data_IF_423993874334
#
_entry.id   IF_423993874334
#
_cell.length_a   1.000
_cell.length_b   1.000
_cell.length_c   1.000
_cell.angle_alpha   90.00
_cell.angle_beta   90.00
_cell.angle_gamma   90.00
#
_symmetry.space_group_name_H-M   'P 1'
#
loop_
_entity.id
_entity.type
_entity.pdbx_description
1 polymer ?
#
# COMPACT_ATOMS: atom_id res chain seq x y z
N UNK A 1 -16.98 -39.32 25.51
CA UNK A 1 -16.75 -38.95 24.30
C UNK A 1 -17.62 -38.74 23.30
N UNK A 2 -17.58 -37.52 23.05
CA UNK A 2 -18.86 -36.69 21.86
C UNK A 2 -18.45 -35.02 21.80
N UNK A 3 -17.76 -34.78 22.23
CA UNK A 3 -17.54 -33.63 22.53
C UNK A 3 -17.97 -32.66 20.86
N UNK A 4 -17.70 -33.03 19.96
CA UNK A 4 -17.48 -32.22 18.82
C UNK A 4 -18.77 -33.03 17.80
N UNK A 5 -19.53 -33.87 17.55
CA UNK A 5 -20.46 -34.11 16.98
C UNK A 5 -20.53 -33.51 15.89
N UNK A 6 -20.87 -32.03 16.24
CA UNK A 6 -21.45 -30.81 14.83
C UNK A 6 -19.76 -30.23 14.32
N UNK A 7 -18.85 -30.32 14.96
CA UNK A 7 -17.88 -29.90 13.89
C UNK A 7 -17.37 -30.74 12.98
N UNK A 8 -17.97 -30.90 12.26
CA UNK A 8 -17.21 -31.23 10.78
C UNK A 8 -16.31 -29.70 10.18
N UNK A 9 -15.57 -30.71 9.23
CA UNK A 9 -14.57 -29.39 8.12
C UNK A 9 -15.59 -27.80 7.57
N UNK A 10 -16.74 -28.16 7.33
CA UNK A 10 -17.44 -27.28 7.00
C UNK A 10 -18.18 -26.44 8.15
N UNK A 11 -18.27 -26.58 9.36
CA UNK A 11 -18.61 -25.45 10.20
C UNK A 11 -17.24 -24.89 11.01
N UNK A 12 -15.81 -25.59 10.76
CA UNK A 12 -14.63 -25.61 10.98
C UNK A 12 -13.62 -24.63 10.51
N UNK A 13 -14.43 -24.83 8.62
CA UNK A 13 -13.64 -23.91 8.04
C UNK A 13 -13.41 -22.55 8.56
N UNK A 14 -14.86 -21.58 8.43
CA UNK A 14 -15.30 -20.49 8.07
C UNK A 14 -14.59 -19.84 9.83
N UNK A 15 -14.48 -20.11 11.25
CA UNK A 15 -14.48 -19.98 12.59
C UNK A 15 -12.57 -19.48 12.21
N UNK A 16 -12.43 -21.18 11.84
CA UNK A 16 -10.03 -21.20 11.70
C UNK A 16 -9.67 -20.37 10.27
N UNK A 17 -10.57 -20.03 9.15
CA UNK A 17 -9.74 -18.99 8.54
C UNK A 17 -10.07 -17.89 8.87
N UNK A 18 -11.27 -17.40 9.74
CA UNK A 18 -11.28 -16.08 10.15
C UNK A 18 -10.15 -15.65 11.09
N UNK A 19 -10.10 -16.29 12.23
CA UNK A 19 -9.07 -16.42 13.41
C UNK A 19 -7.60 -16.20 12.97
N UNK A 20 -7.52 -17.03 11.65
CA UNK A 20 -6.36 -17.00 11.22
C UNK A 20 -5.75 -15.67 10.36
N UNK A 21 -6.96 -15.34 9.54
CA UNK A 21 -7.00 -13.63 8.89
C UNK A 21 -6.87 -12.98 10.23
N UNK A 22 -7.65 -12.89 11.27
CA UNK A 22 -7.68 -12.25 12.82
C UNK A 22 -5.96 -11.83 13.06
N UNK A 23 -5.20 -13.03 13.19
CA UNK A 23 -3.91 -13.16 13.67
C UNK A 23 -2.83 -12.60 12.68
N UNK A 24 -3.33 -13.30 11.19
CA UNK A 24 -2.13 -12.72 10.20
C UNK A 24 -2.17 -11.21 9.86
N UNK A 25 -3.13 -10.31 10.25
CA UNK A 25 -3.36 -9.04 10.21
C UNK A 25 -3.00 -8.25 11.60
N UNK A 26 -3.28 -8.96 13.11
CA UNK A 26 -2.92 -7.99 14.08
C UNK A 26 -0.94 -8.82 14.45
N UNK A 27 -0.53 -9.88 14.10
CA UNK A 27 0.49 -10.16 14.08
C UNK A 27 1.90 -10.23 13.31
N UNK A 28 1.32 -10.50 12.38
CA UNK A 28 1.94 -10.50 10.57
C UNK A 28 2.21 -9.35 10.16
N UNK A 29 1.16 -9.29 9.11
CA UNK A 29 1.11 -8.07 8.76
C UNK A 29 1.88 -6.93 8.76
N UNK A 30 1.96 -6.24 9.87
CA UNK A 30 3.01 -5.13 10.56
C UNK A 30 4.48 -5.54 10.89
N UNK A 31 5.00 -6.60 10.93
CA UNK A 31 6.11 -7.33 10.73
C UNK A 31 6.89 -6.85 9.27
N UNK A 32 5.69 -8.22 8.37
CA UNK A 32 6.25 -7.85 6.65
C UNK A 32 5.93 -6.39 6.57
N UNK A 33 5.26 -5.45 6.79
CA UNK A 33 5.75 -4.26 5.85
C UNK A 33 6.94 -3.44 6.96
N UNK A 34 7.65 -4.09 7.59
CA UNK A 34 9.05 -3.27 8.44
C UNK A 34 9.95 -3.96 7.46
N UNK A 35 10.00 -5.16 6.80
CA UNK A 35 11.19 -5.57 6.14
C UNK A 35 11.56 -4.95 5.07
N UNK A 36 12.08 -4.19 4.74
CA UNK A 36 12.34 -2.97 3.71
C UNK A 36 13.51 -4.04 3.22
N UNK A 37 13.39 -4.12 1.70
CA UNK A 37 14.18 -4.59 1.01
C UNK A 37 15.29 -4.09 0.97
N UNK A 38 17.13 -4.51 0.91
CA UNK A 38 17.88 -4.15 0.59
C UNK A 38 18.36 -2.68 -0.32
N UNK A 39 17.71 -3.59 -1.45
CA UNK A 39 18.38 -3.41 -3.28
C UNK A 39 16.84 -2.55 -3.11
N UNK A 40 17.43 -0.81 -3.98
CA UNK A 40 16.27 -0.26 -4.55
C UNK A 40 16.16 -0.13 -5.83
N UNK A 41 14.67 -0.38 -6.20
CA UNK A 41 14.03 -0.52 -7.33
C UNK A 41 13.92 1.38 -8.06
N UNK A 42 14.03 1.35 -9.46
CA UNK A 42 13.29 2.43 -10.16
C UNK A 42 12.25 2.37 -10.57
N UNK A 43 11.20 3.13 -10.05
CA UNK A 43 10.05 2.75 -10.43
C UNK A 43 9.28 3.91 -11.03
N UNK A 44 8.53 4.24 -12.30
CA UNK A 44 8.11 5.05 -12.56
C UNK A 44 6.37 5.40 -12.11
N UNK A 45 5.66 6.27 -11.03
CA UNK A 45 4.55 6.63 -10.89
C UNK A 45 3.52 7.50 -12.12
N UNK A 46 2.82 6.71 -12.50
CA UNK A 46 1.94 7.90 -13.05
C UNK A 46 0.33 7.73 -12.99
N UNK A 47 -0.06 9.13 -12.98
CA UNK A 47 -1.40 9.54 -12.34
C UNK A 47 -2.25 10.09 -13.72
N UNK A 48 -3.45 9.93 -14.06
CA UNK A 48 -4.35 10.46 -14.71
C UNK A 48 -5.40 11.54 -14.27
N UNK A 49 -5.37 13.05 -14.21
CA UNK A 49 -6.22 14.18 -13.49
C UNK A 49 -7.49 14.32 -14.60
N UNK A 50 -8.37 14.92 -13.87
CA UNK A 50 -9.56 15.10 -14.70
C UNK A 50 -8.77 16.50 -14.91
N UNK A 51 -8.47 17.60 -14.38
CA UNK A 51 -8.12 18.84 -15.08
C UNK A 51 -6.42 19.29 -15.39
N UNK A 52 -6.89 20.47 -16.02
CA UNK A 52 -5.19 20.80 -16.80
C UNK A 52 -4.72 21.41 -15.35
N UNK A 53 -5.19 22.29 -14.46
CA UNK A 53 -4.79 22.86 -12.94
C UNK A 53 -4.13 21.60 -12.54
N UNK A 54 -4.63 20.38 -12.10
CA UNK A 54 -4.62 19.57 -10.52
C UNK A 54 -2.86 19.70 -10.74
N UNK A 55 -3.09 19.77 -9.19
CA UNK A 55 -1.36 19.55 -8.49
C UNK A 55 -1.73 18.17 -8.16
N UNK A 56 -0.58 17.37 -8.70
CA UNK A 56 -0.84 15.99 -7.73
C UNK A 56 0.54 15.74 -7.18
N UNK A 57 0.47 15.30 -5.80
CA UNK A 57 1.48 14.65 -5.27
C UNK A 57 1.42 13.16 -5.11
N UNK A 58 2.61 13.15 -3.82
CA UNK A 58 2.40 11.32 -3.21
C UNK A 58 3.40 11.29 -1.95
N UNK A 59 2.50 10.75 -1.42
CA UNK A 59 3.45 10.38 -0.12
C UNK A 59 3.40 8.79 0.44
N UNK A 60 4.28 8.12 1.33
CA UNK A 60 4.47 7.10 1.47
C UNK A 60 5.47 7.03 2.61
N UNK A 61 5.65 5.66 3.02
CA UNK A 61 6.11 5.05 3.78
C UNK A 61 8.01 5.29 4.25
N UNK A 62 8.37 5.75 2.97
CA UNK A 62 9.70 6.10 2.94
C UNK A 62 10.33 7.67 2.79
N UNK A 63 11.10 7.78 2.39
CA UNK A 63 11.60 8.75 3.06
C UNK A 63 12.07 10.02 1.08
N UNK A 64 12.05 9.20 0.47
CA UNK A 64 11.87 9.95 -1.10
C UNK A 64 10.64 9.70 -1.60
N UNK A 65 9.56 9.48 -0.72
CA UNK A 65 7.90 9.49 -0.88
C UNK A 65 7.74 10.40 0.57
N UNK A 66 8.48 10.74 0.87
CA UNK A 66 7.89 12.18 1.69
C UNK A 66 7.70 11.77 3.07
N UNK A 67 7.89 10.26 3.84
CA UNK A 67 7.31 9.99 5.04
C UNK A 67 5.96 10.83 5.81
N UNK A 68 4.94 10.10 5.04
CA UNK A 68 3.56 10.24 4.98
C UNK A 68 3.71 12.24 5.03
N UNK A 69 4.43 12.70 4.45
CA UNK A 69 3.95 14.19 4.45
C UNK A 69 3.06 14.63 3.15
N UNK A 70 1.94 14.82 3.07
CA UNK A 70 1.03 15.19 1.56
C UNK A 70 1.98 16.42 0.78
N UNK A 71 2.39 17.18 1.25
CA UNK A 71 2.68 18.08 0.29
C UNK A 71 4.52 18.07 -0.09
N UNK A 72 4.58 16.63 0.05
CA UNK A 72 6.73 16.89 0.28
C UNK A 72 7.00 16.50 -1.07
N UNK A 73 6.61 15.25 -1.70
CA UNK A 73 7.01 15.12 -3.37
C UNK A 73 5.90 15.38 -4.27
N UNK A 74 6.12 15.98 -5.24
CA UNK A 74 5.12 16.79 -5.64
C UNK A 74 5.45 16.42 -7.41
N UNK A 75 4.36 15.65 -8.35
CA UNK A 75 4.62 14.82 -8.95
C UNK A 75 4.54 15.53 -10.75
N UNK A 76 5.39 15.32 -11.51
CA UNK A 76 5.96 16.19 -13.01
C UNK A 76 4.61 16.06 -13.98
N UNK A 77 4.83 17.55 -14.52
CA UNK A 77 3.19 17.42 -15.95
C UNK A 77 3.88 16.64 -16.99
N UNK A 78 3.45 15.84 -17.31
CA UNK A 78 4.00 15.17 -18.58
C UNK A 78 2.72 15.33 -19.75
N UNK A 79 1.39 15.55 -19.60
CA UNK A 79 0.60 15.72 -20.65
C UNK A 79 -0.65 16.70 -20.03
N UNK A 80 -1.46 17.32 -20.59
CA UNK A 80 -2.83 17.76 -20.06
C UNK A 80 -3.29 17.19 -19.23
N UNK A 81 -3.39 15.89 -18.68
CA UNK A 81 -4.19 15.03 -18.02
C UNK A 81 -3.26 14.16 -17.51
N UNK A 82 -1.89 13.94 -17.76
CA UNK A 82 -0.77 13.50 -16.63
C UNK A 82 -0.04 13.67 -16.11
N UNK A 83 0.04 13.34 -14.77
CA UNK A 83 1.49 13.19 -13.67
C UNK A 83 2.30 12.26 -13.58
N UNK A 84 3.83 12.42 -13.92
CA UNK A 84 4.42 11.09 -13.36
C UNK A 84 5.64 11.58 -12.82
N UNK A 85 5.97 10.73 -12.05
CA UNK A 85 7.00 10.78 -10.88
C UNK A 85 8.42 9.41 -11.32
N UNK A 86 9.36 9.57 -11.21
CA UNK A 86 10.35 8.47 -11.49
C UNK A 86 10.59 8.99 -10.20
N UNK A 87 11.10 7.47 -9.12
CA UNK A 87 11.88 6.81 -8.23
C UNK A 87 12.73 5.86 -7.96
N UNK A 88 13.67 5.74 -6.63
CA UNK A 88 14.56 4.60 -6.23
C UNK A 88 13.47 4.05 -5.30
N UNK A 89 13.19 3.53 -4.81
CA UNK A 89 11.87 2.17 -3.68
C UNK A 89 12.38 1.39 -3.45
N UNK A 90 12.44 1.31 -2.28
CA UNK A 90 12.22 -0.23 -1.29
C UNK A 90 11.39 -1.26 -1.50
N UNK A 91 11.46 -2.04 -1.53
CA UNK A 91 10.21 -3.11 -1.36
C UNK A 91 10.00 -3.40 0.16
N UNK A 92 8.91 -3.55 0.92
CA UNK A 92 7.71 -2.83 0.72
C UNK A 92 7.97 -1.72 0.78
N UNK A 93 6.73 -0.81 -0.69
CA UNK A 93 6.98 0.67 -0.35
C UNK A 93 5.39 1.11 -0.58
N UNK A 94 4.75 1.14 0.26
CA UNK A 94 3.41 2.20 0.60
C UNK A 94 3.43 3.60 0.24
N UNK A 95 2.36 4.01 -0.50
CA UNK A 95 2.21 5.28 -0.88
C UNK A 95 0.79 5.66 -1.14
N UNK A 96 0.76 6.70 -1.42
CA UNK A 96 -0.65 7.46 -1.72
C UNK A 96 -0.86 8.33 -2.28
N UNK A 97 -1.69 8.90 -3.22
CA UNK A 97 -1.85 9.78 -4.25
C UNK A 97 -2.43 11.01 -3.49
N UNK A 98 -2.07 12.35 -3.10
CA UNK A 98 -2.75 13.05 -3.42
C UNK A 98 -3.00 14.35 -4.24
N UNK A 99 -3.92 15.60 -4.12
CA UNK A 99 -4.20 16.25 -5.18
C UNK A 99 -4.83 17.54 -4.01
N UNK A 100 -4.19 18.56 -4.98
CA UNK A 100 -4.80 19.71 -5.08
C UNK A 100 -6.06 20.33 -6.15
N UNK A 101 -7.04 20.62 -5.65
CA UNK A 101 -7.80 21.39 -6.95
C UNK A 101 -7.69 22.93 -6.82
#
# INVERSE_FOLDING_TARGET
>A
MSEFLENNHWNTFSPSLNKAFEFYFKEIFYLQEKEVSIEAYEVTLKVKTLSKKDTIYTTGSQTNLGNWRPDKVKMKKVSTFERALTLKIKSPAQFKITGVN
#
